data_IF_790862394880
#
_entry.id   IF_790862394880
#
_cell.length_a   1.000
_cell.length_b   1.000
_cell.length_c   1.000
_cell.angle_alpha   90.00
_cell.angle_beta   90.00
_cell.angle_gamma   90.00
#
_symmetry.space_group_name_H-M   'P 1'
#
loop_
_entity.id
_entity.type
_entity.pdbx_description
1 polymer ?
#
# COMPACT_ATOMS: atom_id res chain seq x y z
N UNK A 1 15.08 -73.38 44.00
CA UNK A 1 13.41 -73.50 44.11
C UNK A 1 13.27 -73.30 45.24
N UNK A 2 14.10 -72.10 46.38
CA UNK A 2 14.01 -70.96 46.04
C UNK A 2 12.30 -70.31 47.13
N UNK A 3 12.56 -70.72 48.23
CA UNK A 3 12.55 -69.52 49.06
C UNK A 3 11.25 -68.52 49.56
N UNK A 4 10.26 -68.54 50.70
CA UNK A 4 10.93 -68.66 51.96
C UNK A 4 10.52 -67.25 52.39
N UNK A 5 10.02 -67.23 53.75
CA UNK A 5 9.02 -65.61 53.54
C UNK A 5 9.07 -64.85 54.80
N UNK A 6 8.18 -64.76 56.03
CA UNK A 6 7.50 -63.37 55.80
C UNK A 6 7.56 -63.43 57.71
N UNK A 7 6.72 -61.90 58.38
CA UNK A 7 5.60 -61.02 58.13
C UNK A 7 6.03 -59.60 58.24
N UNK A 8 6.02 -58.55 59.34
CA UNK A 8 4.66 -58.72 60.56
C UNK A 8 3.61 -57.36 60.62
N UNK A 9 2.78 -57.66 61.60
CA UNK A 9 1.71 -56.46 61.36
C UNK A 9 1.96 -55.45 63.02
N UNK A 10 0.78 -54.43 63.38
CA UNK A 10 -0.73 -54.62 63.27
C UNK A 10 -1.16 -52.79 63.36
N UNK A 11 -2.47 -53.29 63.45
CA UNK A 11 -3.41 -52.19 64.04
C UNK A 11 -3.86 -51.54 65.42
N UNK A 12 -3.75 -49.98 65.69
CA UNK A 12 -4.45 -50.13 66.71
C UNK A 12 -4.94 -48.41 66.35
N UNK A 13 -6.35 -47.50 66.37
CA UNK A 13 -7.30 -47.78 67.70
C UNK A 13 -7.20 -46.64 69.03
N UNK A 14 -7.93 -45.65 69.22
CA UNK A 14 -8.29 -45.12 70.32
C UNK A 14 -7.23 -44.45 70.95
N UNK A 15 -7.77 -42.91 71.35
CA UNK A 15 -7.74 -41.70 71.60
C UNK A 15 -7.19 -42.04 73.62
N UNK A 16 -6.70 -41.08 74.18
CA UNK A 16 -7.42 -40.11 74.85
C UNK A 16 -6.21 -39.25 75.37
N UNK A 17 -7.26 -38.02 76.40
CA UNK A 17 -6.77 -37.41 77.60
C UNK A 17 -4.82 -37.07 77.75
N UNK A 18 -4.88 -35.78 77.32
CA UNK A 18 -5.07 -35.01 78.55
C UNK A 18 -4.15 -34.48 80.01
N UNK A 19 -3.56 -32.96 80.89
CA UNK A 19 -3.82 -31.87 80.37
C UNK A 19 -2.65 -31.17 80.90
N UNK A 20 -2.61 -29.54 80.67
CA UNK A 20 -1.84 -28.61 81.68
C UNK A 20 -0.45 -28.19 81.21
N UNK A 21 0.08 -27.55 81.85
CA UNK A 21 -0.22 -26.11 82.08
C UNK A 21 0.69 -24.90 81.40
N UNK A 22 -0.52 -23.70 80.79
CA UNK A 22 -0.42 -22.29 81.64
C UNK A 22 0.93 -21.81 81.84
N UNK A 23 1.10 -20.45 81.49
CA UNK A 23 0.02 -19.41 80.85
C UNK A 23 0.67 -17.77 81.20
N UNK A 24 0.28 -16.37 80.69
CA UNK A 24 -1.19 -16.35 80.43
C UNK A 24 -1.50 -15.08 79.36
N UNK A 25 -2.20 -14.86 79.04
CA UNK A 25 -2.34 -13.52 78.43
C UNK A 25 -2.44 -12.84 76.90
N UNK A 26 -3.81 -13.53 76.10
CA UNK A 26 -4.03 -12.51 75.14
C UNK A 26 -4.35 -11.14 75.65
N UNK A 27 -4.86 -9.47 74.95
CA UNK A 27 -5.62 -9.96 73.49
C UNK A 27 -4.85 -8.88 72.81
N UNK A 28 -5.08 -8.67 71.14
CA UNK A 28 -6.32 -8.60 70.81
C UNK A 28 -6.20 -9.54 69.14
N UNK A 29 -7.34 -9.85 69.16
CA UNK A 29 -7.57 -9.86 67.36
C UNK A 29 -8.00 -8.34 67.07
N UNK A 30 -7.28 -7.78 65.36
CA UNK A 30 -8.71 -7.54 64.03
C UNK A 30 -8.95 -8.03 62.88
N UNK A 31 -9.59 -8.24 62.25
CA UNK A 31 -9.81 -7.73 60.51
C UNK A 31 -8.98 -9.07 59.98
N UNK A 32 -10.04 -9.44 58.79
CA UNK A 32 -9.38 -10.62 58.11
C UNK A 32 -9.07 -9.28 56.58
N UNK A 33 -7.72 -10.05 56.36
CA UNK A 33 -7.50 -9.33 54.91
C UNK A 33 -8.05 -10.07 53.93
N UNK A 34 -8.97 -9.70 52.94
CA UNK A 34 -9.28 -9.98 52.00
C UNK A 34 -8.51 -9.91 51.37
N UNK A 35 -7.81 -10.66 50.23
CA UNK A 35 -6.93 -10.71 49.18
C UNK A 35 -7.77 -10.27 48.20
N UNK A 36 -7.40 -8.94 47.73
CA UNK A 36 -8.29 -8.12 46.83
C UNK A 36 -7.50 -9.19 44.92
N UNK A 37 -8.63 -9.84 44.84
CA UNK A 37 -8.67 -10.38 43.39
C UNK A 37 -8.87 -9.38 42.66
N UNK A 38 -7.89 -8.91 41.81
CA UNK A 38 -8.66 -7.70 41.19
C UNK A 38 -8.89 -8.33 39.73
N UNK A 39 -10.19 -8.86 39.66
CA UNK A 39 -10.93 -8.88 38.47
C UNK A 39 -10.82 -7.97 37.39
N UNK A 40 -10.55 -7.63 36.29
CA UNK A 40 -10.17 -6.58 35.63
C UNK A 40 -11.82 -5.69 35.48
N UNK A 41 -12.27 -4.55 35.74
CA UNK A 41 -13.49 -4.07 35.53
C UNK A 41 -13.74 -4.38 33.56
N UNK A 42 -15.22 -4.93 34.03
CA UNK A 42 -16.09 -4.94 32.71
C UNK A 42 -15.59 -4.09 31.47
N UNK A 43 -14.94 -2.05 32.03
CA UNK A 43 -14.79 -1.66 30.96
C UNK A 43 -13.38 -2.04 29.94
N UNK A 44 -12.89 -2.58 30.76
CA UNK A 44 -10.95 -2.92 30.10
C UNK A 44 -10.95 -3.57 29.03
N UNK A 45 -11.94 -5.16 29.44
CA UNK A 45 -11.84 -6.16 28.48
C UNK A 45 -12.06 -5.99 27.32
N UNK A 46 -13.18 -5.41 26.49
CA UNK A 46 -13.32 -5.14 25.38
C UNK A 46 -12.08 -4.32 25.00
N UNK A 47 -11.23 -3.68 25.64
CA UNK A 47 -10.21 -3.41 24.84
C UNK A 47 -8.63 -4.25 24.63
N UNK A 48 -8.70 -5.00 26.27
CA UNK A 48 -7.82 -5.64 26.09
C UNK A 48 -7.54 -6.92 25.01
N UNK A 49 -9.04 -7.46 24.41
CA UNK A 49 -9.26 -8.13 23.52
C UNK A 49 -9.10 -7.60 21.87
N UNK A 50 -9.34 -6.25 21.87
CA UNK A 50 -9.26 -5.62 20.43
C UNK A 50 -7.56 -5.48 20.58
N UNK A 51 -6.71 -5.04 21.27
CA UNK A 51 -5.37 -4.82 21.59
C UNK A 51 -5.05 -6.44 21.60
N UNK A 52 -5.02 -7.46 22.02
CA UNK A 52 -4.90 -8.64 21.40
C UNK A 52 -4.72 -8.76 20.48
N UNK A 53 -5.78 -9.21 19.54
CA UNK A 53 -6.48 -8.90 18.51
C UNK A 53 -5.35 -8.59 17.29
N UNK A 54 -5.32 -7.28 17.41
CA UNK A 54 -4.40 -6.52 16.51
C UNK A 54 -2.70 -6.48 16.60
N UNK A 55 -2.27 -7.12 17.92
CA UNK A 55 -0.40 -7.13 18.20
C UNK A 55 -0.66 -8.80 17.22
N UNK A 56 -1.64 -9.77 17.06
CA UNK A 56 -1.47 -11.20 16.40
C UNK A 56 -0.85 -10.20 14.81
N UNK A 57 0.40 -10.86 15.08
CA UNK A 57 1.77 -10.45 13.82
C UNK A 57 1.14 -10.52 12.69
N UNK A 58 0.18 -11.45 12.09
CA UNK A 58 -0.59 -11.47 10.80
C UNK A 58 -1.56 -9.58 10.83
N UNK A 59 -2.36 -9.81 11.48
CA UNK A 59 -3.07 -8.02 11.55
C UNK A 59 -2.06 -6.83 11.86
N UNK A 60 -1.35 -7.33 12.81
CA UNK A 60 -0.46 -6.07 12.76
C UNK A 60 0.57 -5.55 11.41
N UNK A 61 0.87 -6.72 10.84
CA UNK A 61 1.37 -7.01 8.99
C UNK A 61 0.69 -6.30 8.69
N UNK A 62 -0.83 -6.97 8.71
CA UNK A 62 -2.04 -6.17 7.64
C UNK A 62 -1.86 -4.69 7.62
N UNK A 63 -2.31 -4.40 8.74
CA UNK A 63 -2.44 -3.04 9.29
C UNK A 63 -1.37 -1.95 8.73
N UNK A 64 0.20 -2.59 9.58
CA UNK A 64 1.14 -1.69 8.73
C UNK A 64 1.35 -1.48 7.77
N UNK A 65 1.11 -2.87 6.59
CA UNK A 65 1.08 -2.78 5.49
C UNK A 65 0.11 -1.93 4.59
N UNK A 66 -1.33 -1.21 5.24
CA UNK A 66 -1.80 -0.57 5.21
C UNK A 66 -1.32 0.98 5.19
N UNK A 67 -1.13 1.39 6.34
CA UNK A 67 -0.38 2.66 6.87
C UNK A 67 0.62 3.34 5.88
N UNK A 68 1.50 1.73 5.94
CA UNK A 68 2.77 1.95 4.79
C UNK A 68 2.53 2.34 3.44
N UNK A 69 1.07 1.85 2.77
CA UNK A 69 0.93 2.28 1.88
C UNK A 69 -0.11 3.85 1.65
N UNK A 70 -0.69 4.18 2.56
CA UNK A 70 -1.40 5.16 2.78
C UNK A 70 -0.61 6.08 3.35
N UNK A 71 0.70 6.09 3.85
CA UNK A 71 1.88 7.18 4.37
C UNK A 71 2.39 7.44 2.98
N UNK A 72 3.37 6.37 2.13
CA UNK A 72 3.69 6.47 0.87
C UNK A 72 3.13 6.93 0.04
N UNK A 73 1.91 7.06 -0.71
CA UNK A 73 1.13 7.76 -1.57
C UNK A 73 1.00 9.26 -1.21
N UNK A 74 0.97 9.78 0.06
CA UNK A 74 1.03 10.87 0.67
C UNK A 74 2.43 11.49 0.39
N UNK A 75 3.19 11.32 1.04
CA UNK A 75 4.46 12.17 0.83
C UNK A 75 5.14 11.96 -0.63
N UNK A 76 4.46 11.52 -1.39
CA UNK A 76 4.51 11.33 -3.08
C UNK A 76 3.72 12.23 -3.82
N UNK A 77 2.85 11.96 -3.53
CA UNK A 77 1.60 13.22 -3.75
C UNK A 77 1.88 13.99 -4.76
N UNK A 78 2.36 15.24 -4.33
CA UNK A 78 3.24 15.99 -5.26
C UNK A 78 3.69 15.67 -6.29
N UNK A 79 4.79 14.97 -6.01
CA UNK A 79 5.21 14.52 -7.24
C UNK A 79 4.47 13.74 -8.79
N UNK A 80 3.72 12.95 -8.10
CA UNK A 80 2.46 12.45 -8.66
C UNK A 80 1.31 12.49 -9.51
N UNK A 81 1.04 14.00 -8.45
CA UNK A 81 0.35 15.36 -9.11
C UNK A 81 0.75 15.62 -10.25
N UNK A 82 2.50 16.27 -10.13
CA UNK A 82 3.36 16.88 -11.06
C UNK A 82 3.29 16.29 -12.26
N UNK A 83 3.30 14.70 -11.83
CA UNK A 83 3.32 13.63 -13.35
C UNK A 83 2.30 13.41 -13.83
N UNK A 84 1.05 13.31 -13.79
CA UNK A 84 0.19 13.73 -13.55
C UNK A 84 -0.16 14.45 -14.96
N UNK A 85 -0.48 16.16 -14.47
CA UNK A 85 0.05 17.00 -15.26
C UNK A 85 0.76 17.40 -16.14
N UNK A 86 1.92 16.86 -16.02
CA UNK A 86 2.86 17.15 -17.13
C UNK A 86 2.11 15.98 -18.53
N UNK A 87 1.87 14.44 -17.49
CA UNK A 87 1.98 13.78 -18.85
C UNK A 87 0.16 13.77 -20.06
N UNK A 88 -0.41 14.73 -19.56
CA UNK A 88 -1.61 14.89 -20.03
C UNK A 88 -1.81 16.47 -20.68
N UNK A 89 -0.73 17.03 -20.12
CA UNK A 89 -0.45 18.70 -21.16
C UNK A 89 -0.06 18.51 -22.74
N UNK A 90 -0.70 18.86 -23.31
CA UNK A 90 -0.47 19.13 -24.75
C UNK A 90 0.52 20.54 -25.45
N UNK A 91 0.88 20.30 -26.43
CA UNK A 91 2.08 20.95 -26.77
C UNK A 91 1.56 22.49 -27.05
N UNK A 92 0.42 22.88 -27.17
CA UNK A 92 -0.09 24.31 -26.99
C UNK A 92 0.18 25.39 -25.75
N UNK A 93 0.02 24.25 -24.54
CA UNK A 93 -0.06 24.53 -23.42
C UNK A 93 1.87 25.11 -22.67
N UNK A 94 2.23 25.60 -23.26
CA UNK A 94 3.93 26.11 -22.70
C UNK A 94 4.10 25.90 -21.42
N UNK A 95 3.05 26.41 -20.55
CA UNK A 95 3.10 26.78 -18.97
C UNK A 95 4.73 26.05 -17.92
N UNK A 96 4.37 24.70 -18.95
CA UNK A 96 5.06 23.35 -17.88
C UNK A 96 6.58 23.25 -18.52
N UNK A 97 7.31 24.21 -19.34
CA UNK A 97 8.69 23.95 -19.69
C UNK A 97 9.40 24.42 -18.61
N UNK A 98 9.07 24.54 -17.40
CA UNK A 98 10.19 24.74 -16.33
C UNK A 98 10.50 23.84 -15.49
N UNK A 99 11.40 23.50 -14.48
CA UNK A 99 11.84 22.48 -13.50
C UNK A 99 11.28 22.44 -12.23
N UNK A 100 11.22 21.21 -12.09
CA UNK A 100 10.18 20.50 -11.22
C UNK A 100 10.06 21.66 -9.60
N UNK A 101 10.62 22.03 -9.48
CA UNK A 101 10.68 23.05 -8.48
C UNK A 101 10.24 24.22 -8.84
N UNK A 102 10.04 24.69 -9.84
CA UNK A 102 9.16 25.87 -9.98
C UNK A 102 7.92 25.54 -10.42
N UNK A 103 7.82 23.99 -11.02
CA UNK A 103 6.32 23.22 -11.56
C UNK A 103 5.76 23.19 -10.22
N UNK A 104 6.32 22.47 -9.44
CA UNK A 104 5.81 22.23 -7.84
C UNK A 104 5.90 23.92 -6.93
N UNK A 105 6.30 24.72 -6.97
CA UNK A 105 6.46 26.44 -6.63
C UNK A 105 5.20 26.82 -7.40
N UNK A 106 4.94 26.89 -8.62
CA UNK A 106 3.29 27.15 -9.36
C UNK A 106 2.05 26.36 -8.05
N UNK A 107 1.95 25.14 -8.23
CA UNK A 107 0.87 24.16 -7.95
C UNK A 107 1.00 25.19 -6.29
N UNK A 108 1.90 25.28 -5.45
CA UNK A 108 1.78 25.56 -4.00
C UNK A 108 1.23 26.77 -3.79
N UNK A 109 1.77 28.15 -4.75
CA UNK A 109 1.17 29.37 -4.92
C UNK A 109 -0.21 29.51 -5.26
N UNK A 110 -0.30 28.57 -6.25
CA UNK A 110 -1.90 28.15 -6.86
C UNK A 110 -2.94 27.65 -6.21
N UNK A 111 -2.67 26.59 -5.61
CA UNK A 111 -4.06 25.69 -5.01
C UNK A 111 -3.25 25.23 -3.56
N UNK A 112 -1.94 25.90 -3.25
CA UNK A 112 -1.14 25.60 -1.67
C UNK A 112 -1.54 23.67 -1.15
N UNK A 113 -1.98 23.46 -0.09
CA UNK A 113 -1.55 22.10 0.26
C UNK A 113 -2.76 20.97 -0.51
N UNK A 114 -3.64 21.73 -0.37
CA UNK A 114 -5.16 21.08 -0.61
C UNK A 114 -4.64 20.74 -2.51
N UNK A 115 -4.05 21.43 -3.03
CA UNK A 115 -3.83 21.19 -4.58
C UNK A 115 -2.73 20.12 -4.34
N UNK A 116 -1.62 20.26 -3.87
CA UNK A 116 -0.61 19.08 -3.73
C UNK A 116 -1.17 17.50 -3.27
N UNK A 117 -2.27 17.73 -2.40
CA UNK A 117 -2.92 16.52 -2.41
C UNK A 117 -3.98 16.04 -2.83
N UNK A 118 -4.34 16.79 -4.23
CA UNK A 118 -5.85 16.55 -5.11
C UNK A 118 -5.45 15.16 -6.15
N UNK A 119 -6.51 14.29 -5.63
CA UNK A 119 -6.56 12.67 -6.21
C UNK A 119 -6.18 12.33 -5.25
N UNK A 120 -4.82 12.37 -3.94
CA UNK A 120 -4.39 11.42 -3.27
C UNK A 120 -5.38 10.31 -2.19
N UNK A 121 -6.76 11.58 -1.88
CA UNK A 121 -7.46 10.27 -0.90
C UNK A 121 -8.23 9.11 -2.06
N UNK A 122 -8.37 9.60 -3.39
CA UNK A 122 -8.76 8.24 -3.77
C UNK A 122 -7.74 7.44 -4.39
N UNK A 123 -6.66 7.55 -3.80
CA UNK A 123 -5.46 6.76 -4.00
C UNK A 123 -5.16 5.42 -2.91
N UNK A 124 -5.52 6.39 -1.64
CA UNK A 124 -5.05 6.18 -0.55
C UNK A 124 -7.00 4.70 -0.35
N UNK A 125 -7.56 5.10 -1.12
CA UNK A 125 -8.47 4.48 -0.73
C UNK A 125 -8.80 3.14 -1.89
N UNK A 126 -8.04 3.64 -3.06
CA UNK A 126 -7.73 2.30 -4.13
C UNK A 126 -6.92 0.74 -3.16
N UNK A 127 -6.04 1.68 -2.11
CA UNK A 127 -4.90 0.49 -1.83
C UNK A 127 -5.58 -0.67 -1.20
N UNK A 128 -6.90 -0.51 -0.35
CA UNK A 128 -7.78 -1.93 -0.07
C UNK A 128 -7.78 -2.86 -0.93
N UNK A 129 -8.76 -2.49 -1.73
CA UNK A 129 -9.17 -3.25 -2.67
C UNK A 129 -8.49 -3.72 -3.84
N UNK A 130 -7.72 -2.90 -4.04
CA UNK A 130 -6.55 -3.18 -5.01
C UNK A 130 -5.61 -4.76 -4.32
N UNK A 131 -5.20 -4.88 -3.70
CA UNK A 131 -4.16 -5.74 -2.18
C UNK A 131 -5.31 -6.95 -2.20
N UNK A 132 -6.70 -6.66 -2.05
CA UNK A 132 -7.39 -7.66 -1.86
C UNK A 132 -7.88 -8.63 -3.07
N UNK A 133 -7.82 -7.97 -3.98
CA UNK A 133 -8.13 -8.57 -5.50
C UNK A 133 -7.11 -8.84 -5.60
N UNK A 134 -5.31 -8.24 -5.35
CA UNK A 134 -4.20 -9.39 -5.85
C UNK A 134 -3.75 -9.95 -5.23
N UNK A 135 -4.30 -10.50 -3.88
CA UNK A 135 -3.95 -11.75 -3.29
C UNK A 135 -4.42 -12.64 -3.49
N UNK A 136 -6.14 -12.68 -3.37
CA UNK A 136 -6.94 -13.08 -3.74
C UNK A 136 -6.53 -13.85 -5.34
N UNK A 137 -6.83 -13.17 -6.20
CA UNK A 137 -6.11 -13.31 -7.22
C UNK A 137 -4.99 -13.89 -7.81
N UNK A 138 -3.84 -13.90 -7.23
CA UNK A 138 -2.45 -14.56 -6.89
C UNK A 138 -2.80 -16.23 -6.22
N UNK A 139 -3.35 -16.18 -5.16
CA UNK A 139 -4.02 -17.31 -4.76
C UNK A 139 -4.69 -18.25 -6.05
N UNK A 140 -5.30 -17.65 -6.56
CA UNK A 140 -5.91 -18.56 -7.17
C UNK A 140 -5.29 -18.85 -8.70
N UNK A 141 -4.78 -17.87 -9.28
CA UNK A 141 -3.76 -18.23 -10.02
C UNK A 141 -2.90 -19.39 -9.78
N UNK A 142 -2.44 -19.09 -8.54
CA UNK A 142 -0.54 -20.13 -8.33
C UNK A 142 -1.22 -21.50 -8.12
N UNK A 143 -2.42 -21.72 -8.04
CA UNK A 143 -2.92 -23.40 -8.43
C UNK A 143 -2.63 -23.80 -9.53
N UNK A 144 -2.61 -23.02 -10.55
CA UNK A 144 -2.69 -23.13 -12.30
C UNK A 144 -1.10 -22.92 -12.56
N UNK A 145 -0.29 -22.08 -12.31
CA UNK A 145 1.42 -22.18 -12.16
C UNK A 145 2.17 -23.36 -11.64
N UNK A 146 1.75 -23.86 -10.44
CA UNK A 146 2.23 -25.11 -10.02
C UNK A 146 2.33 -26.09 -10.74
N UNK A 147 3.49 -26.68 -10.57
CA UNK A 147 4.18 -28.03 -11.31
C UNK A 147 3.24 -29.33 -10.65
N UNK A 148 3.49 -29.08 -9.44
CA UNK A 148 3.04 -30.15 -8.34
C UNK A 148 2.53 -29.14 -7.39
N UNK A 149 1.66 -29.86 -7.15
CA UNK A 149 0.62 -28.97 -5.00
C UNK A 149 1.21 -28.84 -4.21
N UNK A 150 1.81 -27.19 -3.91
CA UNK A 150 2.68 -27.41 -2.71
C UNK A 150 3.90 -26.87 -3.19
N UNK A 151 4.58 -27.02 -4.81
CA UNK A 151 5.62 -26.60 -4.96
C UNK A 151 6.02 -25.23 -5.44
N UNK A 152 7.06 -24.66 -5.26
CA UNK A 152 7.70 -23.53 -4.86
C UNK A 152 7.90 -23.02 -6.55
N UNK A 153 6.80 -21.71 -6.92
CA UNK A 153 6.94 -21.62 -8.76
C UNK A 153 8.23 -20.88 -8.79
N UNK A 154 8.91 -21.50 -10.14
CA UNK A 154 9.96 -20.93 -10.32
C UNK A 154 9.88 -19.53 -10.86
N UNK A 155 11.16 -18.75 -10.59
CA UNK A 155 11.11 -17.18 -10.86
C UNK A 155 9.93 -16.51 -12.15
N UNK A 156 10.39 -17.19 -12.76
CA UNK A 156 9.12 -17.06 -14.56
C UNK A 156 7.87 -17.06 -14.12
N UNK A 157 7.31 -18.46 -13.78
CA UNK A 157 6.48 -18.87 -13.56
C UNK A 157 5.34 -17.78 -12.63
N UNK A 158 6.61 -17.18 -11.41
CA UNK A 158 6.14 -16.59 -10.11
C UNK A 158 6.03 -15.38 -10.40
N UNK A 159 6.48 -14.71 -11.76
CA UNK A 159 6.66 -13.44 -12.38
C UNK A 159 5.30 -13.30 -12.91
N UNK A 160 5.28 -14.28 -14.00
CA UNK A 160 3.45 -14.64 -14.45
C UNK A 160 1.97 -14.73 -13.60
N UNK A 161 2.30 -15.30 -13.19
CA UNK A 161 1.29 -15.81 -11.88
C UNK A 161 0.94 -14.04 -11.06
N UNK A 162 2.36 -13.25 -11.10
CA UNK A 162 2.50 -11.77 -10.04
C UNK A 162 1.47 -11.13 -11.44
N UNK A 163 2.23 -10.68 -12.30
CA UNK A 163 2.05 -10.35 -13.67
C UNK A 163 -0.14 -10.36 -14.06
N UNK A 164 -0.71 -11.49 -13.90
CA UNK A 164 -1.86 -11.62 -14.11
C UNK A 164 -2.60 -11.34 -13.17
N UNK A 165 -2.21 -11.67 -11.86
CA UNK A 165 -3.01 -11.30 -10.46
C UNK A 165 -3.04 -9.31 -10.83
N UNK A 166 -1.79 -9.06 -10.77
CA UNK A 166 -1.74 -7.53 -11.14
C UNK A 166 -2.48 -7.06 -12.24
N UNK A 167 -2.83 -7.72 -13.19
CA UNK A 167 -3.56 -6.96 -14.15
C UNK A 167 -4.89 -7.16 -13.99
N UNK A 168 -5.79 -8.41 -12.88
CA UNK A 168 -7.35 -8.68 -12.45
C UNK A 168 -7.42 -7.63 -11.78
N UNK A 169 -6.40 -7.21 -10.81
CA UNK A 169 -6.72 -6.26 -9.76
C UNK A 169 -6.18 -4.71 -10.20
N UNK A 170 -6.00 -4.04 -11.32
CA UNK A 170 -5.52 -3.46 -12.01
C UNK A 170 -7.38 -2.78 -12.84
N UNK A 171 -7.69 -3.97 -13.10
CA UNK A 171 -8.81 -4.07 -13.87
C UNK A 171 -10.21 -4.22 -12.79
N UNK A 172 -10.21 -4.89 -11.56
CA UNK A 172 -11.53 -4.04 -10.56
C UNK A 172 -10.97 -3.06 -10.31
N UNK A 173 -9.78 -2.09 -10.18
CA UNK A 173 -9.87 -0.93 -9.06
C UNK A 173 -9.47 -0.02 -10.06
N UNK A 174 -9.86 -0.34 -11.34
CA UNK A 174 -9.57 0.86 -12.95
C UNK A 174 -10.26 2.08 -12.46
N UNK A 175 -11.87 1.97 -12.29
CA UNK A 175 -12.69 3.17 -11.99
C UNK A 175 -12.08 4.27 -10.64
N UNK A 176 -10.96 3.65 -10.20
CA UNK A 176 -10.64 4.46 -8.91
C UNK A 176 -9.61 5.16 -9.48
N UNK A 177 -8.55 4.81 -10.62
CA UNK A 177 -7.22 5.28 -10.83
C UNK A 177 -7.89 6.32 -11.83
N UNK A 178 -8.76 6.12 -12.95
CA UNK A 178 -9.42 7.62 -13.96
C UNK A 178 -9.83 8.79 -13.42
N UNK A 179 -10.87 8.08 -11.94
CA UNK A 179 -11.19 9.17 -11.12
C UNK A 179 -10.19 9.95 -10.47
N UNK A 180 -9.13 9.30 -9.55
CA UNK A 180 -8.29 10.01 -9.19
C UNK A 180 -7.10 10.78 -10.18
N UNK A 181 -6.99 10.55 -11.75
CA UNK A 181 -6.54 10.88 -12.31
C UNK A 181 -7.51 12.24 -13.02
N UNK A 182 -8.45 12.14 -13.20
CA UNK A 182 -9.70 13.36 -13.61
C UNK A 182 -9.54 14.33 -12.18
N UNK A 183 -9.65 13.99 -10.81
CA UNK A 183 -9.76 14.99 -9.44
C UNK A 183 -8.25 15.76 -9.65
N UNK A 184 -7.27 15.22 -9.78
CA UNK A 184 -5.76 15.84 -10.26
C UNK A 184 -5.55 17.01 -11.21
N UNK A 185 -6.40 16.75 -12.11
CA UNK A 185 -6.30 17.36 -13.27
C UNK A 185 -7.42 18.59 -13.06
N UNK A 186 -8.70 18.18 -12.73
CA UNK A 186 -10.20 19.29 -11.92
C UNK A 186 -9.61 20.44 -11.43
N UNK A 187 -8.48 19.90 -10.28
CA UNK A 187 -7.69 21.14 -9.30
C UNK A 187 -7.19 21.70 -10.44
N UNK A 188 -6.04 21.43 -11.18
CA UNK A 188 -5.47 22.37 -12.04
C UNK A 188 -5.56 23.17 -12.78
N UNK A 189 -7.39 22.64 -13.37
CA UNK A 189 -8.01 23.25 -14.40
C UNK A 189 -8.88 24.70 -13.71
N UNK A 190 -9.51 24.48 -12.72
CA UNK A 190 -9.97 25.36 -11.72
C UNK A 190 -9.40 26.20 -10.87
N UNK A 191 -8.00 26.15 -10.30
CA UNK A 191 -6.71 27.35 -10.60
C UNK A 191 -6.41 28.21 -11.89
N UNK A 192 -6.26 27.64 -12.82
CA UNK A 192 -5.93 28.00 -14.56
C UNK A 192 -7.06 28.74 -14.25
N UNK A 193 -8.20 28.86 -14.31
CA UNK A 193 -9.73 29.40 -14.24
C UNK A 193 -10.21 30.40 -13.17
N UNK A 194 -9.32 30.48 -12.07
CA UNK A 194 -9.46 31.14 -11.29
C UNK A 194 -8.97 32.76 -11.17
N UNK A 195 -8.79 33.69 -12.48
CA UNK A 195 -8.50 34.85 -12.67
C UNK A 195 -9.56 35.14 -13.35
N UNK A 196 -11.09 35.12 -13.49
CA UNK A 196 -11.83 35.54 -14.13
C UNK A 196 -12.95 36.89 -13.32
N UNK A 197 -13.40 37.41 -13.09
CA UNK A 197 -14.11 38.66 -11.97
C UNK A 197 -15.14 38.40 -12.68
N UNK A 198 -16.05 37.50 -13.59
CA UNK A 198 -16.92 37.79 -13.95
C UNK A 198 -18.00 36.62 -13.34
N UNK A 199 -17.77 36.02 -12.63
CA UNK A 199 -18.74 34.82 -12.29
C UNK A 199 -19.48 35.20 -10.92
N UNK A 200 -20.35 35.38 -10.65
CA UNK A 200 -21.85 35.84 -8.95
C UNK A 200 -20.72 35.21 -8.09
N UNK A 201 -20.55 36.24 -6.68
CA UNK A 201 -19.39 35.81 -5.38
C UNK A 201 -20.35 34.49 -4.65
N UNK A 202 -21.58 34.73 -4.67
CA UNK A 202 -22.32 33.91 -4.42
C UNK A 202 -22.37 32.40 -4.19
N UNK A 203 -21.97 31.61 -5.32
CA UNK A 203 -21.00 30.34 -5.39
C UNK A 203 -19.93 29.81 -5.41
N UNK A 204 -19.34 29.45 -4.35
CA UNK A 204 -18.05 28.68 -4.50
C UNK A 204 -17.92 27.70 -4.72
N UNK A 205 -17.47 27.66 -6.20
CA UNK A 205 -17.64 26.17 -7.53
C UNK A 205 -17.04 25.22 -6.92
N UNK A 206 -17.45 24.67 -5.83
CA UNK A 206 -16.79 23.03 -4.88
C UNK A 206 -16.09 21.90 -6.21
N UNK A 207 -14.73 22.03 -5.84
CA UNK A 207 -14.15 20.84 -6.88
C UNK A 207 -15.46 19.31 -6.45
N UNK A 208 -15.71 18.69 -7.75
CA UNK A 208 -16.43 17.57 -7.35
C UNK A 208 -15.79 16.44 -6.33
N UNK A 209 -16.01 15.94 -5.48
CA UNK A 209 -15.56 14.69 -4.51
C UNK A 209 -15.73 13.54 -6.03
N UNK A 210 -14.73 12.49 -5.47
CA UNK A 210 -14.80 11.15 -5.92
C UNK A 210 -16.52 10.85 -6.55
N UNK A 211 -17.17 10.40 -5.69
CA UNK A 211 -18.56 9.83 -6.25
C UNK A 211 -19.13 10.94 -7.43
N UNK A 212 -18.99 11.83 -6.99
CA UNK A 212 -19.43 13.51 -8.09
C UNK A 212 -19.36 12.92 -9.38
N UNK A 213 -17.27 13.00 -9.59
CA UNK A 213 -16.60 12.72 -10.68
C UNK A 213 -17.26 11.53 -11.37
N UNK A 214 -17.29 10.44 -10.39
CA UNK A 214 -17.73 9.29 -11.24
C UNK A 214 -19.07 8.94 -11.32
N UNK A 215 -19.96 9.63 -10.79
CA UNK A 215 -21.61 9.55 -11.80
C UNK A 215 -21.31 10.57 -12.82
N UNK A 216 -20.63 11.55 -13.06
CA UNK A 216 -21.00 12.02 -13.84
C UNK A 216 -19.84 11.31 -15.09
N UNK A 217 -19.23 11.04 -15.04
CA UNK A 217 -18.84 9.92 -15.71
C UNK A 217 -19.00 8.57 -16.83
N UNK A 218 -20.09 8.19 -15.37
CA UNK A 218 -21.11 7.45 -15.59
C UNK A 218 -22.24 7.60 -16.79
N UNK A 219 -22.85 8.76 -16.28
CA UNK A 219 -24.01 9.91 -16.72
C UNK A 219 -23.66 10.30 -18.30
N UNK A 220 -22.99 11.02 -18.03
CA UNK A 220 -22.36 11.83 -19.38
C UNK A 220 -21.45 11.24 -20.39
N UNK A 221 -20.20 10.23 -20.10
CA UNK A 221 -19.48 10.03 -20.58
C UNK A 221 -19.50 8.35 -21.31
N UNK A 222 -20.60 7.91 -21.28
CA UNK A 222 -21.05 6.99 -22.15
C UNK A 222 -20.90 5.55 -20.85
N UNK A 223 -21.48 6.06 -19.68
CA UNK A 223 -21.57 4.40 -18.91
C UNK A 223 -20.66 3.32 -18.33
N UNK A 224 -20.30 2.37 -18.13
CA UNK A 224 -19.32 1.77 -17.94
C UNK A 224 -17.78 1.52 -18.63
N UNK A 225 -18.22 1.58 -20.12
CA UNK A 225 -16.75 1.95 -21.33
C UNK A 225 -15.89 3.32 -20.70
N UNK A 226 -16.69 4.49 -20.29
CA UNK A 226 -16.25 5.76 -19.81
C UNK A 226 -14.88 5.37 -18.51
N UNK A 227 -15.30 4.37 -17.78
CA UNK A 227 -14.88 4.27 -16.66
C UNK A 227 -13.27 3.26 -16.92
N UNK A 228 -13.48 2.66 -18.21
CA UNK A 228 -12.33 1.95 -18.65
C UNK A 228 -11.38 2.70 -19.68
N UNK A 229 -11.70 3.74 -20.20
CA UNK A 229 -10.63 4.63 -21.21
C UNK A 229 -9.06 4.34 -20.30
N UNK A 230 -8.47 3.41 -21.17
CA UNK A 230 -6.76 3.85 -21.07
C UNK A 230 -6.59 2.59 -20.55
N UNK A 231 -7.50 1.67 -20.08
CA UNK A 231 -6.87 -0.27 -19.99
C UNK A 231 -6.60 -0.43 -21.25
N UNK A 232 -6.39 -0.71 -22.04
CA UNK A 232 -5.64 -1.41 -22.80
C UNK A 232 -3.57 -0.90 -23.05
N UNK A 233 -3.59 0.23 -22.79
CA UNK A 233 -2.28 0.68 -22.70
C UNK A 233 -1.84 0.61 -21.59
N UNK A 234 -2.71 0.02 -20.60
CA UNK A 234 -2.12 -0.11 -19.27
C UNK A 234 -2.06 -1.48 -19.13
N UNK A 235 -2.80 -2.57 -19.75
CA UNK A 235 -2.50 -4.13 -19.95
C UNK A 235 -1.36 -4.32 -20.44
N UNK A 236 -1.20 -3.59 -21.88
CA UNK A 236 -0.04 -3.33 -22.53
C UNK A 236 1.15 -2.88 -21.91
N UNK A 237 1.32 -2.42 -21.17
CA UNK A 237 2.38 -2.10 -20.77
C UNK A 237 3.30 -3.12 -19.34
N UNK A 238 2.78 -3.89 -19.07
CA UNK A 238 2.82 -5.04 -17.82
C UNK A 238 3.53 -5.81 -18.34
N UNK A 239 3.32 -6.62 -19.36
CA UNK A 239 4.09 -7.36 -19.82
C UNK A 239 5.75 -7.08 -20.25
N UNK A 240 5.82 -5.97 -21.18
CA UNK A 240 7.03 -5.80 -21.54
C UNK A 240 7.75 -5.22 -20.13
N UNK A 241 7.08 -3.97 -18.95
CA UNK A 241 7.51 -3.45 -18.32
C UNK A 241 8.36 -5.24 -17.40
N UNK A 242 7.57 -5.94 -16.95
CA UNK A 242 7.96 -7.12 -16.56
C UNK A 242 9.13 -8.09 -16.30
N UNK A 243 9.24 -7.76 -17.95
CA UNK A 243 9.62 -8.60 -18.77
C UNK A 243 10.94 -8.04 -18.95
N UNK A 244 11.32 -6.60 -19.01
CA UNK A 244 11.98 -5.65 -19.44
C UNK A 244 13.27 -5.91 -17.95
N UNK A 245 12.28 -5.77 -17.32
CA UNK A 245 13.00 -5.51 -15.76
C UNK A 245 13.46 -6.32 -15.01
N UNK A 246 12.88 -7.86 -15.16
CA UNK A 246 13.84 -9.14 -14.88
C UNK A 246 15.00 -9.37 -15.68
N UNK A 247 14.40 -9.40 -16.84
CA UNK A 247 15.87 -9.34 -17.86
C UNK A 247 17.19 -8.40 -17.64
N UNK A 248 16.87 -7.23 -17.20
CA UNK A 248 17.90 -6.34 -16.93
C UNK A 248 18.08 -6.66 -15.21
N UNK A 249 17.26 -6.77 -14.64
CA UNK A 249 17.85 -7.31 -13.28
C UNK A 249 19.01 -8.19 -13.24
N UNK A 250 18.35 -9.11 -13.96
CA UNK A 250 19.75 -10.84 -14.09
C UNK A 250 20.76 -10.33 -14.65
N UNK A 251 20.64 -9.31 -16.07
CA UNK A 251 21.86 -8.53 -16.79
C UNK A 251 22.82 -8.07 -15.30
N UNK A 252 22.02 -7.00 -15.01
CA UNK A 252 23.02 -6.31 -13.72
C UNK A 252 23.27 -6.74 -12.50
N UNK A 253 22.81 -8.02 -12.05
CA UNK A 253 23.10 -8.26 -10.71
C UNK A 253 24.19 -9.16 -11.49
N UNK A 254 24.29 -9.95 -12.78
CA UNK A 254 25.76 -10.97 -12.91
C UNK A 254 27.13 -9.92 -13.00
N UNK A 255 26.73 -8.69 -13.57
CA UNK A 255 28.04 -7.71 -13.52
C UNK A 255 28.31 -6.96 -12.06
N UNK A 256 27.13 -6.78 -10.93
CA UNK A 256 27.67 -6.69 -9.53
C UNK A 256 27.90 -8.02 -8.38
N UNK A 257 28.03 -9.25 -9.01
CA UNK A 257 28.05 -10.24 -8.23
C UNK A 257 29.65 -10.41 -8.75
N UNK A 258 30.70 -10.41 -7.27
CA UNK A 258 31.72 -10.78 -7.67
C UNK A 258 32.17 -12.16 -7.77
N UNK A 259 33.51 -12.72 -8.29
CA UNK A 259 33.68 -14.33 -8.93
C UNK A 259 33.55 -15.63 -7.46
N UNK A 260 33.68 -14.69 -6.48
CA UNK A 260 33.66 -15.59 -4.93
C UNK A 260 32.58 -15.40 -4.17
N UNK A 261 31.36 -14.92 -4.80
CA UNK A 261 29.90 -14.87 -4.18
C UNK A 261 28.93 -15.29 -4.52
N UNK A 262 27.64 -15.88 -4.45
CA UNK A 262 26.60 -16.35 -5.44
C UNK A 262 25.64 -15.33 -5.17
N UNK A 263 25.73 -14.51 -4.14
CA UNK A 263 24.61 -13.55 -4.41
C UNK A 263 25.43 -11.67 -4.18
N UNK A 264 24.95 -11.04 -5.02
CA UNK A 264 25.22 -9.65 -4.95
C UNK A 264 24.85 -9.06 -3.52
N UNK A 265 25.52 -7.94 -3.36
CA UNK A 265 25.81 -6.79 -1.62
C UNK A 265 24.55 -7.01 -1.71
N UNK A 266 23.86 -6.12 -0.15
CA UNK A 266 22.16 -5.59 -0.40
C UNK A 266 22.14 -4.52 -0.87
N UNK A 267 23.35 -3.50 -1.58
CA UNK A 267 23.65 -2.45 -2.34
C UNK A 267 23.62 -2.76 -3.61
N UNK A 268 24.32 -3.71 -3.52
CA UNK A 268 24.19 -4.52 -5.42
C UNK A 268 22.41 -5.10 -5.51
N UNK A 269 22.58 -5.34 -4.71
CA UNK A 269 20.97 -5.80 -4.95
C UNK A 269 19.86 -4.86 -4.86
N UNK A 270 20.28 -3.47 -4.07
CA UNK A 270 18.78 -2.20 -4.59
C UNK A 270 19.39 -1.55 -5.57
N UNK A 271 20.84 -1.24 -6.17
CA UNK A 271 21.52 -0.99 -7.29
C UNK A 271 20.83 -2.00 -8.62
N UNK A 272 21.19 -2.71 -8.86
CA UNK A 272 20.48 -3.68 -9.47
C UNK A 272 18.77 -3.38 -10.12
N UNK A 273 18.02 -3.43 -8.80
CA UNK A 273 16.52 -3.13 -8.75
C UNK A 273 16.30 -1.44 -9.37
N UNK A 274 17.06 -0.96 -9.40
CA UNK A 274 16.76 0.73 -9.20
C UNK A 274 17.22 0.70 -10.83
N UNK A 275 18.33 0.07 -11.27
CA UNK A 275 18.56 0.39 -12.71
C UNK A 275 17.83 -0.33 -13.59
N UNK A 276 17.28 -2.10 -13.08
CA UNK A 276 16.57 -2.68 -13.89
C UNK A 276 14.84 -1.76 -14.00
N UNK A 277 14.40 -1.47 -12.79
CA UNK A 277 13.19 -0.72 -12.74
C UNK A 277 12.91 0.73 -13.33
N UNK A 278 14.63 1.49 -13.46
CA UNK A 278 14.68 2.56 -14.22
C UNK A 278 14.40 2.58 -15.93
N UNK A 279 15.26 1.83 -16.33
CA UNK A 279 15.47 1.09 -17.75
C UNK A 279 13.78 0.54 -18.35
N UNK A 280 13.61 -0.51 -17.72
CA UNK A 280 11.93 -0.66 -18.34
C UNK A 280 11.23 0.18 -18.06
N UNK A 281 10.82 1.04 -17.15
CA UNK A 281 10.14 1.70 -17.14
C UNK A 281 10.16 3.26 -17.78
N UNK A 282 11.59 3.13 -18.46
CA UNK A 282 11.81 4.22 -19.07
C UNK A 282 11.51 3.87 -20.64
N UNK A 283 11.53 2.42 -21.24
CA UNK A 283 11.33 1.57 -22.02
C UNK A 283 9.69 1.66 -22.21
N UNK A 284 8.64 1.43 -21.80
CA UNK A 284 7.14 1.38 -21.28
C UNK A 284 6.78 3.08 -21.35
N UNK A 285 7.52 4.10 -20.65
CA UNK A 285 6.82 5.21 -20.35
C UNK A 285 5.97 5.96 -21.37
N UNK A 286 6.23 5.68 -22.65
CA UNK A 286 5.22 5.95 -23.67
C UNK A 286 3.71 4.92 -23.55
N UNK A 287 3.44 4.11 -23.07
CA UNK A 287 2.16 3.54 -22.48
C UNK A 287 1.59 4.26 -21.69
N UNK A 288 2.51 4.25 -20.55
CA UNK A 288 1.92 5.17 -18.96
C UNK A 288 1.51 6.55 -19.91
N UNK A 289 2.02 7.14 -20.31
CA UNK A 289 1.58 8.61 -21.16
C UNK A 289 0.61 8.52 -21.57
N UNK A 290 0.19 7.27 -22.99
CA UNK A 290 -1.12 7.51 -23.63
C UNK A 290 -2.18 6.95 -22.23
N UNK A 291 -1.85 5.90 -21.60
CA UNK A 291 -2.67 5.81 -20.47
C UNK A 291 -3.34 7.06 -19.69
N UNK A 292 -2.97 7.89 -19.50
CA UNK A 292 -3.15 9.07 -18.64
C UNK A 292 -4.14 10.14 -19.65
N UNK A 293 -3.63 9.99 -20.86
CA UNK A 293 -4.39 10.65 -22.34
C UNK A 293 -5.66 10.12 -22.39
N UNK A 294 -5.61 8.62 -22.84
CA UNK A 294 -6.86 8.57 -22.75
C UNK A 294 -7.75 8.10 -21.10
N UNK A 295 -7.63 8.04 -20.03
CA UNK A 295 -8.30 8.56 -19.10
C UNK A 295 -9.00 9.53 -19.15
N UNK A 296 -8.16 10.89 -19.71
CA UNK A 296 -9.18 12.58 -19.78
C UNK A 296 -9.77 12.67 -21.49
N UNK A 297 -9.75 11.55 -22.58
CA UNK A 297 -10.31 12.00 -23.72
C UNK A 297 -11.47 12.29 -23.79
N UNK A 298 -12.32 12.39 -22.48
CA UNK A 298 -13.75 13.25 -22.53
C UNK A 298 -13.96 13.90 -21.83
N UNK A 299 -12.74 14.36 -21.11
CA UNK A 299 -13.15 15.70 -20.32
C UNK A 299 -12.80 17.01 -21.42
N UNK A 300 -14.23 17.25 -21.48
CA UNK A 300 -14.67 18.71 -22.55
C UNK A 300 -13.54 19.45 -22.13
N UNK A 301 -13.30 20.58 -23.16
CA UNK A 301 -11.90 21.56 -23.10
C UNK A 301 -10.91 20.94 -23.23
N UNK A 302 -10.55 19.75 -23.22
CA UNK A 302 -9.01 18.58 -23.02
C UNK A 302 -8.73 18.73 -24.91
N UNK A 303 -9.05 18.91 -25.76
CA UNK A 303 -9.06 19.53 -27.06
C UNK A 303 -8.49 18.06 -28.01
N UNK A 304 -8.76 16.77 -27.20
CA UNK A 304 -8.67 15.69 -28.41
C UNK A 304 -9.06 14.45 -28.12
N UNK A 305 -9.70 13.86 -29.09
CA UNK A 305 -10.29 12.34 -29.18
C UNK A 305 -9.70 11.60 -30.05
N UNK A 306 -8.86 11.06 -29.10
CA UNK A 306 -7.98 9.75 -29.65
C UNK A 306 -8.94 8.16 -30.22
N UNK A 307 -8.99 8.12 -31.26
CA UNK A 307 -9.60 6.87 -31.52
C UNK A 307 -8.94 5.13 -31.35
N UNK A 308 -7.95 5.35 -31.01
CA UNK A 308 -7.45 3.99 -30.93
C UNK A 308 -5.03 4.62 -30.50
N UNK A 309 -4.62 3.68 -30.44
CA UNK A 309 -3.68 3.59 -29.53
C UNK A 309 -2.59 4.00 -30.59
N UNK A 310 -2.59 3.17 -31.92
CA UNK A 310 -1.67 4.10 -33.14
C UNK A 310 -1.75 5.64 -33.38
N UNK A 311 -3.21 6.02 -33.34
CA UNK A 311 -4.20 7.71 -33.87
C UNK A 311 -3.34 8.32 -32.25
N UNK A 312 -3.23 7.76 -31.51
CA UNK A 312 -2.59 8.48 -30.43
C UNK A 312 -1.33 8.66 -30.30
N UNK A 313 -0.92 7.82 -30.43
CA UNK A 313 0.97 8.09 -30.90
C UNK A 313 1.45 8.70 -32.24
N UNK A 314 0.51 9.15 -32.95
CA UNK A 314 0.26 9.80 -34.53
C UNK A 314 0.51 11.29 -33.87
N UNK A 315 -0.44 11.61 -33.37
CA UNK A 315 -0.90 12.50 -32.63
C UNK A 315 0.25 13.36 -32.03
N UNK A 316 0.21 12.51 -30.66
CA UNK A 316 1.69 13.08 -29.58
C UNK A 316 2.77 13.47 -30.83
N UNK A 317 3.44 12.29 -31.73
CA UNK A 317 4.61 12.29 -32.33
C UNK A 317 4.80 13.91 -33.21
N UNK A 318 3.43 13.77 -34.04
CA UNK A 318 2.77 14.97 -34.59
C UNK A 318 3.63 16.62 -33.98
N UNK A 319 2.54 16.67 -33.06
CA UNK A 319 1.80 17.78 -32.32
C UNK A 319 3.07 18.69 -31.64
N UNK A 320 3.88 17.32 -30.50
CA UNK A 320 4.81 17.47 -29.57
C UNK A 320 6.21 16.82 -29.39
N UNK A 321 6.21 16.00 -30.77
CA UNK A 321 7.53 15.31 -30.92
C UNK A 321 7.38 13.89 -30.42
N UNK A 322 9.10 13.05 -30.34
CA UNK A 322 9.15 11.80 -29.27
C UNK A 322 8.88 12.71 -28.22
N UNK A 323 9.59 13.25 -27.55
CA UNK A 323 9.48 13.98 -26.19
C UNK A 323 8.36 14.40 -25.89
N UNK A 324 7.24 14.55 -26.48
CA UNK A 324 5.87 13.83 -25.79
C UNK A 324 5.11 12.54 -25.27
N UNK A 325 5.99 11.91 -25.49
CA UNK A 325 5.90 10.50 -25.12
C UNK A 325 6.86 10.04 -23.71
N UNK A 326 7.63 11.06 -23.15
CA UNK A 326 8.06 11.00 -21.81
C UNK A 326 7.88 12.06 -21.15
N UNK A 327 6.87 12.57 -21.51
CA UNK A 327 6.18 13.73 -20.38
C UNK A 327 5.77 13.21 -19.08
N UNK A 328 6.61 14.10 -18.15
CA UNK A 328 6.91 13.45 -16.36
C UNK A 328 7.59 12.56 -16.12
N UNK A 329 8.59 11.90 -16.90
CA UNK A 329 9.45 11.28 -16.64
C UNK A 329 9.88 11.23 -15.06
N UNK A 330 10.73 12.71 -15.61
CA UNK A 330 11.85 13.34 -14.72
C UNK A 330 10.96 12.61 -12.83
N UNK A 331 9.71 13.18 -12.77
CA UNK A 331 9.02 13.44 -11.30
C UNK A 331 8.60 12.16 -10.78
N UNK A 332 8.21 11.11 -12.29
CA UNK A 332 7.48 9.87 -11.91
C UNK A 332 9.24 8.54 -11.26
N UNK A 333 10.56 9.19 -11.78
CA UNK A 333 11.63 8.38 -11.39
C UNK A 333 12.03 8.87 -9.67
N UNK A 334 12.09 10.70 -9.96
CA UNK A 334 12.47 11.08 -8.34
C UNK A 334 11.51 10.68 -7.33
N UNK A 335 10.02 10.30 -7.78
CA UNK A 335 9.23 9.61 -6.55
C UNK A 335 9.45 8.11 -5.95
N UNK A 336 10.81 7.23 -6.67
CA UNK A 336 11.09 5.94 -6.32
C UNK A 336 11.56 6.12 -4.91
N UNK A 337 12.44 6.59 -4.78
CA UNK A 337 13.35 6.12 -3.25
C UNK A 337 12.36 7.02 -2.15
N UNK A 338 12.25 8.22 -2.28
CA UNK A 338 10.93 9.01 -1.44
C UNK A 338 9.38 7.77 -0.80
N UNK A 339 9.46 7.18 -2.13
CA UNK A 339 7.91 6.13 -1.86
C UNK A 339 8.79 4.90 -1.15
N UNK A 340 9.69 4.36 -1.39
CA UNK A 340 10.44 3.05 -0.82
C UNK A 340 10.41 3.53 0.72
N UNK A 341 10.96 4.64 0.90
CA UNK A 341 11.75 5.11 2.26
C UNK A 341 10.64 4.95 3.14
N UNK A 342 9.52 6.18 2.73
CA UNK A 342 8.39 5.66 3.47
C UNK A 342 7.65 4.92 3.19
N UNK A 343 7.48 3.97 2.76
CA UNK A 343 6.65 2.91 2.57
C UNK A 343 7.58 1.77 4.02
N UNK A 344 8.64 1.76 3.45
CA UNK A 344 9.31 0.55 4.70
C UNK A 344 9.27 1.83 6.17
N UNK A 345 9.88 2.19 6.51
CA UNK A 345 9.97 3.37 7.50
C UNK A 345 8.26 3.14 8.14
N UNK A 346 7.79 3.67 7.72
CA UNK A 346 5.81 3.41 8.52
C UNK A 346 5.77 2.31 8.40
N UNK A 347 6.20 1.28 7.05
CA UNK A 347 5.42 -0.29 7.66
C UNK A 347 6.46 -0.36 9.21
N UNK A 348 7.64 -0.67 9.42
CA UNK A 348 8.42 -0.40 10.56
C UNK A 348 7.79 -0.59 11.79
N UNK A 349 7.90 0.77 12.02
CA UNK A 349 7.21 2.00 12.85
C UNK A 349 5.77 1.50 13.41
N UNK A 350 4.88 0.93 12.20
CA UNK A 350 3.32 0.36 12.68
C UNK A 350 3.61 -0.45 12.97
N UNK A 351 4.51 -1.75 12.76
CA UNK A 351 4.21 -3.17 13.04
C UNK A 351 4.85 -3.18 14.24
N UNK A 352 5.72 -2.45 14.85
CA UNK A 352 6.55 -2.90 16.04
C UNK A 352 5.75 -2.53 17.15
N UNK A 353 5.09 -1.20 16.57
CA UNK A 353 4.12 -0.34 17.94
C UNK A 353 3.16 -1.33 18.00
N UNK A 354 2.63 -1.90 16.69
CA UNK A 354 1.19 -3.21 17.31
C UNK A 354 1.88 -4.53 17.88
N UNK A 355 2.99 -4.60 17.25
CA UNK A 355 3.39 -5.64 18.33
C UNK A 355 3.43 -5.73 19.50
N UNK A 356 4.35 -5.05 19.90
CA UNK A 356 4.67 -3.93 21.40
C UNK A 356 3.40 -4.02 22.01
N UNK A 357 2.49 -3.58 21.63
CA UNK A 357 1.12 -3.78 22.48
C UNK A 357 0.37 -5.30 23.00
N UNK A 358 1.08 -6.32 22.63
CA UNK A 358 1.17 -7.29 22.85
C UNK A 358 0.89 -7.26 24.55
N UNK A 359 0.17 -7.91 25.55
CA UNK A 359 0.35 -7.46 26.55
C UNK A 359 1.29 -8.72 27.05
N UNK A 360 2.18 -8.48 27.96
CA UNK A 360 3.05 -9.93 28.47
C UNK A 360 2.43 -10.75 29.40
N UNK A 361 2.10 -11.91 28.91
CA UNK A 361 1.40 -12.72 29.96
C UNK A 361 3.15 -12.90 30.99
N UNK A 362 2.01 -12.87 32.17
CA UNK A 362 3.07 -13.01 33.35
C UNK A 362 3.92 -14.65 33.67
N UNK A 363 5.42 -14.15 33.51
CA UNK A 363 5.80 -15.44 33.24
C UNK A 363 6.38 -15.85 34.84
N UNK A 364 6.26 -14.89 35.45
CA UNK A 364 6.24 -15.39 37.09
C UNK A 364 4.98 -16.32 37.79
N UNK A 365 5.03 -17.83 37.02
CA UNK A 365 4.05 -18.44 37.57
C UNK A 365 4.48 -20.23 38.10
N UNK A 366 5.96 -20.80 37.61
CA UNK A 366 6.31 -22.06 38.26
C UNK A 366 7.44 -22.41 38.37
N UNK A 367 8.11 -21.64 39.27
CA UNK A 367 9.51 -22.16 39.50
C UNK A 367 10.14 -21.69 41.34
N UNK A 368 8.90 -22.06 42.22
CA UNK A 368 8.80 -22.00 43.56
C UNK A 368 8.64 -23.59 44.21
#
# INVERSE_FOLDING_TARGET
MSARPPPPPPLSASASTDPHQSHPHQPQTPTSTTMDTTTPSPTTAPLLGFQAWVSQAVVASFIAGGVAGAVSRTVVSPLERLKILLQVQTGSRTEYKMSISKALGKIWREEGFKGMMAGNGTNCIRIVPYSAVQFGSYNFYKRFFEASPGEPLSPARRLLCGATAGITSVTFTYPLDIVRTRLSIQSASFSSLSPSPSSNPSTPRRLPGMWATLRHMYATEGGLPALYRGIIPTVAGVAPYVGLNFMIYESVRHSFTPPDQTQPSPVGKLCAGAISGGVAQTCTYPLDVLRRRFQINTMSGMGYQYKGIFDAVKVIVGQEGVRGLYKGIAPNLLKVAPSMASSWLSFEMTRDFLVGLRPEEEEEGELR
#
